data_IF_615516938695
#
_entry.id   IF_615516938695
#
_cell.length_a   1.000
_cell.length_b   1.000
_cell.length_c   1.000
_cell.angle_alpha   90.00
_cell.angle_beta   90.00
_cell.angle_gamma   90.00
#
_symmetry.space_group_name_H-M   'P 1'
#
loop_
_entity.id
_entity.type
_entity.pdbx_description
1 polymer ?
#
# COMPACT_ATOMS: atom_id res chain seq x y z
N UNK A 1 -24.03 4.89 -21.23
CA UNK A 1 -22.48 5.61 -21.22
C UNK A 1 -22.21 4.59 -19.89
N UNK A 2 -21.12 3.30 -20.04
CA UNK A 2 -21.08 2.67 -19.39
C UNK A 2 -19.77 3.15 -18.28
N UNK A 3 -20.18 2.77 -16.97
CA UNK A 3 -18.75 3.85 -16.74
C UNK A 3 -17.79 2.47 -16.95
N UNK A 4 -16.41 3.07 -17.33
CA UNK A 4 -15.34 2.28 -17.86
C UNK A 4 -14.73 1.80 -16.38
N UNK A 5 -15.33 1.69 -15.05
CA UNK A 5 -15.08 1.36 -13.71
C UNK A 5 -15.25 0.10 -13.28
N UNK A 6 -15.89 -0.32 -14.10
CA UNK A 6 -16.32 -1.98 -14.19
C UNK A 6 -15.43 -3.34 -14.93
N UNK A 7 -14.68 -2.62 -15.79
CA UNK A 7 -13.61 -3.78 -16.48
C UNK A 7 -12.46 -4.18 -15.59
N UNK A 8 -12.96 -5.89 -15.00
CA UNK A 8 -12.00 -6.44 -14.19
C UNK A 8 -10.24 -6.00 -14.35
N UNK A 9 -9.35 -5.85 -13.67
CA UNK A 9 -8.29 -5.51 -14.08
C UNK A 9 -7.27 -5.90 -14.67
N UNK A 10 -7.69 -7.30 -14.93
CA UNK A 10 -6.41 -8.26 -15.87
C UNK A 10 -7.35 -8.18 -17.03
N UNK A 11 -8.50 -8.06 -17.86
CA UNK A 11 -9.49 -7.44 -18.76
C UNK A 11 -8.54 -5.89 -19.20
N UNK A 12 -8.46 -5.27 -18.33
CA UNK A 12 -7.64 -3.61 -18.98
C UNK A 12 -6.61 -3.87 -19.43
N UNK A 13 -6.98 -2.19 -20.51
CA UNK A 13 -5.60 -2.43 -21.28
C UNK A 13 -4.72 -2.06 -20.71
N UNK A 14 -2.91 -2.35 -21.13
CA UNK A 14 -1.69 -1.59 -20.61
C UNK A 14 -1.50 -0.17 -19.72
N UNK A 15 -2.53 0.84 -20.45
CA UNK A 15 -2.56 2.02 -20.07
C UNK A 15 -3.21 1.98 -19.11
N UNK A 16 -4.36 1.55 -18.95
CA UNK A 16 -5.59 1.34 -18.02
C UNK A 16 -5.45 0.91 -17.01
N UNK A 17 -4.27 -0.35 -16.65
CA UNK A 17 -3.82 -0.90 -16.15
C UNK A 17 -2.74 0.25 -15.09
N UNK A 18 -2.01 0.72 -15.84
CA UNK A 18 -0.57 1.63 -15.24
C UNK A 18 -1.73 2.85 -14.68
N UNK A 19 -2.58 3.26 -14.81
CA UNK A 19 -3.47 4.46 -13.78
C UNK A 19 -4.36 3.68 -12.74
N UNK A 20 -4.73 2.44 -13.03
CA UNK A 20 -5.31 1.23 -11.86
C UNK A 20 -4.54 1.69 -10.69
N UNK A 21 -3.19 0.75 -10.90
CA UNK A 21 -1.82 0.18 -10.15
C UNK A 21 -1.48 1.97 -9.55
N UNK A 22 -1.48 3.24 -10.33
CA UNK A 22 -0.92 4.05 -9.79
C UNK A 22 -1.83 5.14 -8.40
N UNK A 23 -3.42 4.94 -8.79
CA UNK A 23 -4.25 5.16 -7.44
C UNK A 23 -4.06 3.93 -6.74
N UNK A 24 -4.01 2.71 -6.88
CA UNK A 24 -3.64 1.60 -5.63
C UNK A 24 -2.93 2.10 -4.60
N UNK A 25 -1.46 1.91 -5.72
CA UNK A 25 -0.24 2.41 -4.70
C UNK A 25 -0.43 3.82 -3.59
N UNK A 26 -1.36 4.88 -4.15
CA UNK A 26 -1.48 6.37 -3.86
C UNK A 26 -2.27 5.87 -2.66
N UNK A 27 -3.31 4.97 -2.68
CA UNK A 27 -4.25 4.60 -1.42
C UNK A 27 -4.11 3.50 -0.70
N UNK A 28 -3.14 2.51 -1.08
CA UNK A 28 -1.92 1.74 -0.36
C UNK A 28 -1.55 2.60 0.63
N UNK A 29 -0.31 3.40 0.25
CA UNK A 29 0.30 4.12 0.98
C UNK A 29 -0.68 5.16 2.45
N UNK A 30 -1.84 6.11 1.80
CA UNK A 30 -2.09 6.95 2.49
C UNK A 30 -3.00 5.86 3.79
N UNK A 31 -3.46 4.10 3.36
CA UNK A 31 -3.56 3.63 4.48
C UNK A 31 -2.82 3.20 5.31
N UNK A 32 -1.51 2.71 4.81
CA UNK A 32 -0.47 2.50 5.87
C UNK A 32 -0.31 3.55 6.24
N UNK A 33 0.26 5.14 6.06
CA UNK A 33 0.13 5.57 6.97
C UNK A 33 -0.46 6.25 8.51
N UNK A 34 -2.12 5.96 8.01
CA UNK A 34 -3.36 5.98 8.28
C UNK A 34 -3.34 4.73 9.55
N UNK A 35 -2.70 3.81 9.71
CA UNK A 35 -2.54 2.63 10.16
C UNK A 35 -2.00 2.88 11.60
N UNK A 36 -0.59 3.66 11.02
CA UNK A 36 0.01 4.66 12.32
C UNK A 36 0.86 3.15 13.03
N UNK A 37 1.60 2.38 12.62
CA UNK A 37 2.13 1.13 13.15
C UNK A 37 3.25 1.47 13.46
N UNK A 38 4.31 2.56 13.50
CA UNK A 38 4.99 3.44 13.83
C UNK A 38 5.09 3.44 15.42
N UNK A 39 3.96 4.07 15.56
CA UNK A 39 3.90 4.63 17.01
C UNK A 39 2.37 3.27 17.77
N UNK A 40 2.05 2.72 17.33
CA UNK A 40 1.64 1.75 17.98
C UNK A 40 2.58 -0.07 18.10
N UNK A 41 3.56 0.03 17.49
CA UNK A 41 4.36 -0.68 17.81
C UNK A 41 5.75 -0.77 18.47
N UNK A 42 5.87 0.76 18.83
CA UNK A 42 6.49 1.56 19.51
C UNK A 42 5.73 1.46 20.78
N UNK A 43 4.89 1.89 21.41
CA UNK A 43 3.50 2.31 22.32
C UNK A 43 4.21 0.13 23.16
N UNK A 44 4.58 -0.71 22.53
CA UNK A 44 4.47 -1.75 22.90
C UNK A 44 5.48 -2.22 22.76
N UNK A 45 7.27 -1.53 23.35
CA UNK A 45 8.67 -1.91 22.78
C UNK A 45 8.63 -2.99 21.81
N UNK A 46 8.03 -3.16 20.46
CA UNK A 46 8.16 -4.02 19.41
C UNK A 46 8.70 -3.73 18.19
N UNK A 47 9.31 -4.52 17.24
CA UNK A 47 9.55 -4.27 16.12
C UNK A 47 8.66 -4.85 15.21
N UNK A 48 8.70 -4.23 14.17
CA UNK A 48 7.36 -4.68 13.20
C UNK A 48 8.13 -4.34 11.58
N UNK A 49 7.68 -5.16 10.76
CA UNK A 49 8.16 -5.53 9.19
C UNK A 49 7.46 -5.18 7.92
N UNK A 50 7.36 -4.45 7.34
CA UNK A 50 6.13 -3.85 6.08
C UNK A 50 7.45 -4.21 4.89
N UNK A 51 6.31 -4.77 4.23
CA UNK A 51 6.79 -5.11 2.37
C UNK A 51 6.43 -3.80 1.77
N UNK A 52 7.68 -3.30 0.71
CA UNK A 52 7.44 -2.26 0.32
C UNK A 52 6.80 -2.59 -1.28
N UNK A 53 6.32 -1.63 -1.92
CA UNK A 53 5.31 -1.95 -2.91
C UNK A 53 6.69 -2.51 -4.53
N UNK A 54 7.76 -2.06 -3.75
CA UNK A 54 9.07 -3.29 -4.97
C UNK A 54 8.98 -4.37 -4.16
N UNK A 55 8.27 -4.74 -3.54
CA UNK A 55 9.00 -6.75 -2.92
C UNK A 55 9.67 -6.35 -2.02
N UNK A 56 10.72 -5.07 -1.58
CA UNK A 56 11.69 -4.94 -0.55
C UNK A 56 10.92 -5.11 0.90
N UNK A 57 11.52 -5.19 1.81
CA UNK A 57 11.62 -5.35 3.35
C UNK A 57 11.89 -4.23 3.93
N UNK A 58 10.88 -3.76 4.85
CA UNK A 58 11.58 -2.40 5.45
C UNK A 58 11.42 -3.02 6.94
N UNK A 59 12.44 -3.18 7.72
CA UNK A 59 12.60 -3.34 9.33
C UNK A 59 12.71 -2.06 9.89
N UNK A 60 11.34 -1.68 10.23
CA UNK A 60 11.02 -0.97 11.53
C UNK A 60 11.45 -1.26 13.09
N UNK A 61 12.49 -1.17 13.65
CA UNK A 61 12.74 -1.27 14.83
C UNK A 61 11.87 -0.83 15.53
N UNK A 62 11.52 -0.81 17.31
CA UNK A 62 10.76 -0.65 18.15
C UNK A 62 11.87 0.31 18.55
N UNK A 63 11.35 1.58 18.93
CA UNK A 63 11.84 2.45 19.63
C UNK A 63 12.39 2.57 20.77
N UNK A 64 13.20 2.40 21.43
CA UNK A 64 13.75 2.25 22.75
C UNK A 64 13.65 3.28 23.91
#
# INVERSE_FOLDING_TARGET
>A
MGDTADIPYDEQAPEQRAVTRHQWDVDIRATREALNYAERFASKGRAYVEAASDESVIRRSGAR
#
